data_IF_614971584555
#
_entry.id   IF_614971584555
#
_cell.length_a   1.000
_cell.length_b   1.000
_cell.length_c   1.000
_cell.angle_alpha   90.00
_cell.angle_beta   90.00
_cell.angle_gamma   90.00
#
_symmetry.space_group_name_H-M   'P 1'
#
loop_
_entity.id
_entity.type
_entity.pdbx_description
1 polymer ?
#
# COMPACT_ATOMS: atom_id res chain seq x y z
N UNK A 1 -22.95 -0.28 9.73
CA UNK A 1 -23.49 1.47 9.33
C UNK A 1 -22.30 1.75 10.37
N UNK A 2 -21.66 2.97 9.09
CA UNK A 2 -19.99 3.80 9.68
C UNK A 2 -20.50 4.34 10.79
N UNK A 3 -19.86 4.81 11.46
CA UNK A 3 -20.06 5.31 12.91
C UNK A 3 -20.69 7.02 11.70
N UNK A 4 -21.72 7.08 12.09
CA UNK A 4 -22.25 9.11 11.66
C UNK A 4 -21.27 9.64 12.39
N UNK A 5 -20.06 10.00 12.33
CA UNK A 5 -19.65 11.06 12.71
C UNK A 5 -18.68 11.83 11.48
N UNK A 6 -18.94 12.92 11.81
CA UNK A 6 -18.27 13.85 10.46
C UNK A 6 -16.85 13.16 9.79
N UNK A 7 -17.65 12.99 8.49
CA UNK A 7 -16.23 12.55 7.39
C UNK A 7 -15.20 13.38 7.96
N UNK A 8 -13.76 13.16 8.66
CA UNK A 8 -12.38 14.12 8.48
C UNK A 8 -12.68 15.06 7.54
N UNK A 9 -12.45 16.14 7.91
CA UNK A 9 -12.47 17.37 6.90
C UNK A 9 -11.07 16.49 5.93
N UNK A 10 -11.28 16.23 4.71
CA UNK A 10 -10.27 15.42 3.98
C UNK A 10 -10.74 14.55 2.99
N UNK A 11 -11.95 13.23 3.84
CA UNK A 11 -12.02 11.84 3.42
C UNK A 11 -11.53 11.05 4.25
N UNK A 12 -11.43 9.70 3.52
CA UNK A 12 -11.11 8.26 4.10
C UNK A 12 -9.33 9.08 3.30
N UNK A 13 -8.34 8.56 3.57
CA UNK A 13 -7.22 8.45 3.00
C UNK A 13 -6.44 7.17 2.59
N UNK A 14 -6.90 6.27 3.62
CA UNK A 14 -6.82 4.98 3.08
C UNK A 14 -8.02 3.45 3.84
N UNK A 15 -7.49 2.42 3.15
CA UNK A 15 -8.61 1.29 3.22
C UNK A 15 -8.40 0.21 2.83
N UNK A 16 -8.41 -0.65 4.01
CA UNK A 16 -7.82 -2.18 3.13
C UNK A 16 -9.06 -3.18 3.54
N UNK A 17 -9.30 -4.49 3.34
CA UNK A 17 -9.66 -5.80 3.35
C UNK A 17 -9.35 -6.76 3.47
N UNK A 18 -9.31 -7.61 4.67
CA UNK A 18 -9.04 -8.81 4.85
C UNK A 18 -9.45 -10.05 5.77
N UNK A 19 -8.85 -11.07 4.97
CA UNK A 19 -9.28 -12.45 6.57
C UNK A 19 -8.28 -12.37 7.31
N UNK A 20 -8.68 -12.00 8.51
CA UNK A 20 -7.59 -12.47 9.65
C UNK A 20 -8.42 -14.15 10.12
N UNK A 21 -7.55 -15.42 9.78
CA UNK A 21 -7.59 -16.44 9.89
C UNK A 21 -7.27 -16.98 11.00
N UNK A 22 -6.66 -15.59 12.57
CA UNK A 22 -6.68 -16.42 13.54
C UNK A 22 -7.90 -15.87 14.09
N UNK A 23 -8.81 -14.98 13.63
CA UNK A 23 -9.94 -14.52 14.48
C UNK A 23 -10.94 -15.12 13.73
N UNK A 24 -10.64 -16.03 12.52
CA UNK A 24 -11.98 -16.47 11.60
C UNK A 24 -13.18 -14.68 11.63
N UNK A 25 -12.17 -13.95 10.95
CA UNK A 25 -13.33 -12.99 10.69
C UNK A 25 -12.39 -11.84 9.17
N UNK A 26 -13.34 -11.57 8.42
CA UNK A 26 -13.02 -11.11 7.93
C UNK A 26 -12.96 -9.13 8.59
N UNK A 27 -12.11 -8.52 8.48
CA UNK A 27 -12.06 -7.02 8.67
C UNK A 27 -11.35 -6.16 8.16
N UNK A 28 -12.31 -4.75 8.12
CA UNK A 28 -12.11 -3.39 7.32
C UNK A 28 -11.17 -2.92 7.76
N UNK A 29 -10.20 -2.28 7.53
CA UNK A 29 -9.89 -0.63 7.88
C UNK A 29 -10.09 0.61 7.17
N UNK A 30 -10.02 1.40 8.02
CA UNK A 30 -10.41 2.88 7.26
C UNK A 30 -9.90 3.66 7.76
N UNK A 31 -8.90 4.36 7.42
CA UNK A 31 -8.37 5.39 8.25
C UNK A 31 -8.04 6.91 7.66
N UNK A 32 -7.97 7.85 8.29
CA UNK A 32 -7.55 9.62 7.78
C UNK A 32 -6.51 9.68 8.65
N UNK A 33 -5.84 11.31 8.55
CA UNK A 33 -4.71 11.66 8.91
C UNK A 33 -4.18 11.23 10.34
N UNK A 34 -5.10 11.28 11.00
CA UNK A 34 -5.38 10.66 13.04
C UNK A 34 -6.28 10.06 13.46
N UNK A 35 -6.93 9.52 12.54
CA UNK A 35 -7.75 8.58 12.82
C UNK A 35 -8.56 7.10 11.70
N UNK A 36 -8.08 5.75 12.78
CA UNK A 36 -8.11 4.87 12.29
C UNK A 36 -9.00 4.34 12.89
N UNK A 37 -10.19 3.14 11.90
CA UNK A 37 -10.75 2.59 12.56
C UNK A 37 -11.02 1.05 11.83
N UNK A 38 -11.28 -0.18 12.79
CA UNK A 38 -11.38 -1.40 12.09
C UNK A 38 -12.59 -1.68 12.49
N UNK A 39 -13.28 -2.35 10.91
CA UNK A 39 -14.50 -3.25 11.42
C UNK A 39 -14.43 -4.54 10.96
N UNK A 40 -15.15 -5.37 12.58
CA UNK A 40 -15.12 -6.65 12.23
C UNK A 40 -16.55 -7.17 11.80
N UNK A 41 -16.23 -8.05 10.39
CA UNK A 41 -17.84 -8.07 9.54
C UNK A 41 -18.45 -9.32 10.86
N UNK A 42 -17.53 -10.46 11.66
CA UNK A 42 -18.36 -10.60 12.34
C UNK A 42 -19.37 -10.80 13.21
N UNK A 43 -18.97 -9.02 13.75
CA UNK A 43 -19.70 -8.77 15.11
C UNK A 43 -20.16 -7.63 14.68
N UNK A 44 -19.99 -7.39 13.14
CA UNK A 44 -20.65 -6.14 12.52
C UNK A 44 -20.76 -4.86 13.23
N UNK A 45 -19.47 -4.46 14.03
CA UNK A 45 -19.26 -3.64 14.83
C UNK A 45 -18.01 -2.92 14.07
N UNK A 46 -18.18 -1.03 14.26
CA UNK A 46 -16.55 -0.34 14.64
C UNK A 46 -16.13 -0.15 15.52
N UNK A 47 -14.66 0.07 15.53
CA UNK A 47 -13.97 0.05 16.61
C UNK A 47 -12.78 1.17 16.30
N UNK A 48 -12.56 2.02 16.98
CA UNK A 48 -11.36 2.96 16.78
C UNK A 48 -9.96 2.47 17.35
N UNK A 49 -9.07 2.63 16.39
CA UNK A 49 -7.30 2.07 16.96
C UNK A 49 -6.82 3.29 17.44
N UNK A 50 -6.44 2.70 18.37
CA UNK A 50 -5.65 3.63 19.51
C UNK A 50 -4.14 3.43 19.55
N UNK A 51 -3.43 4.38 20.04
CA UNK A 51 -1.96 4.62 20.09
C UNK A 51 -1.27 4.58 19.08
N UNK A 52 -1.60 5.49 17.51
CA UNK A 52 -0.58 6.31 17.07
C UNK A 52 -1.23 7.39 16.70
N UNK A 53 0.09 8.13 17.69
CA UNK A 53 0.17 10.01 17.38
C UNK A 53 1.07 10.13 16.42
N UNK A 54 0.87 10.05 15.55
CA UNK A 54 1.74 10.11 14.30
C UNK A 54 1.05 10.52 13.27
N UNK A 55 1.02 11.59 12.13
CA UNK A 55 -0.25 11.86 11.40
C UNK A 55 0.02 10.59 10.13
N UNK A 56 -0.29 9.55 9.51
CA UNK A 56 -0.25 8.99 8.14
C UNK A 56 -0.11 9.89 7.08
N UNK A 57 0.92 9.99 6.40
CA UNK A 57 1.13 11.09 5.05
C UNK A 57 1.01 9.93 3.80
N UNK A 58 -0.59 9.54 3.80
CA UNK A 58 -0.81 8.89 2.70
C UNK A 58 -1.02 9.78 1.61
N UNK A 59 0.08 10.60 0.80
CA UNK A 59 -0.25 10.34 -0.53
C UNK A 59 0.14 10.11 -1.50
N UNK A 60 -0.87 9.11 -2.00
CA UNK A 60 -0.89 8.16 -3.04
C UNK A 60 -1.91 7.71 -3.86
N UNK A 61 -1.93 7.87 -5.22
CA UNK A 61 -2.53 6.82 -6.17
C UNK A 61 -3.09 5.48 -5.17
N UNK A 62 -4.16 5.48 -4.92
CA UNK A 62 -4.58 3.94 -4.41
C UNK A 62 -4.28 3.87 -3.12
N UNK A 63 -5.53 4.14 -2.26
CA UNK A 63 -5.45 4.44 -0.76
C UNK A 63 -5.77 2.77 -0.60
N UNK A 64 -5.74 1.72 -1.75
CA UNK A 64 -6.20 0.60 -1.18
C UNK A 64 -5.06 -0.77 -0.81
N UNK A 65 -5.09 -1.14 0.69
CA UNK A 65 -4.35 -1.98 1.45
C UNK A 65 -4.36 -3.43 0.39
N UNK A 66 -2.92 -3.86 0.03
CA UNK A 66 -2.57 -4.88 -0.15
C UNK A 66 -2.62 -5.92 0.70
N UNK A 67 -3.38 -6.82 1.00
CA UNK A 67 -3.44 -8.44 1.53
C UNK A 67 -2.09 -8.94 0.90
N UNK A 68 -1.45 -8.94 2.17
CA UNK A 68 -0.08 -10.72 1.87
C UNK A 68 0.45 -10.68 3.61
N UNK A 69 0.25 -11.94 3.58
CA UNK A 69 0.75 -12.81 4.65
C UNK A 69 0.01 -12.52 6.29
N UNK A 70 -1.37 -12.07 6.25
CA UNK A 70 -2.35 -12.05 7.13
C UNK A 70 -1.65 -10.29 7.54
N UNK A 71 -1.27 -9.85 6.96
CA UNK A 71 -1.24 -8.07 7.42
C UNK A 71 -1.45 -7.23 5.60
N UNK A 72 -2.46 -6.28 6.13
CA UNK A 72 -2.61 -5.19 4.76
C UNK A 72 -0.83 -4.19 4.85
N UNK A 73 -1.09 -3.85 3.61
CA UNK A 73 0.03 -3.00 3.03
C UNK A 73 -0.17 -1.95 2.10
N UNK A 74 0.86 -0.52 2.76
CA UNK A 74 0.05 -0.06 1.96
C UNK A 74 1.73 0.99 1.30
N UNK A 75 1.81 1.55 0.46
CA UNK A 75 2.93 2.50 0.03
C UNK A 75 2.68 4.22 1.06
N UNK A 76 3.53 4.46 1.83
CA UNK A 76 3.53 5.50 2.22
C UNK A 76 4.86 6.46 1.68
N UNK A 77 3.87 7.75 1.58
CA UNK A 77 5.16 9.08 1.00
C UNK A 77 5.40 9.91 2.82
N UNK A 78 6.49 10.04 2.65
CA UNK A 78 7.01 10.75 3.93
C UNK A 78 7.65 12.34 2.97
N UNK A 79 7.18 13.37 3.34
CA UNK A 79 7.98 14.54 3.01
C UNK A 79 9.02 14.92 4.22
N UNK A 80 10.11 15.05 4.06
CA UNK A 80 11.45 15.84 4.62
C UNK A 80 12.29 16.51 4.17
N UNK A 81 12.44 17.81 4.38
CA UNK A 81 13.26 18.74 4.16
C UNK A 81 13.13 19.23 2.19
N UNK A 82 11.98 19.05 1.67
CA UNK A 82 11.78 19.26 0.19
C UNK A 82 12.14 18.23 -0.16
N UNK A 83 11.97 16.49 0.48
CA UNK A 83 12.35 15.46 -0.18
C UNK A 83 11.16 14.48 -0.03
N UNK A 84 10.59 13.45 -0.98
CA UNK A 84 9.66 12.64 -0.50
C UNK A 84 10.51 11.14 -0.65
N UNK A 85 10.29 10.39 0.55
CA UNK A 85 10.71 9.47 1.21
C UNK A 85 9.43 8.20 0.60
N UNK A 86 10.13 7.21 0.64
CA UNK A 86 8.50 6.12 0.04
C UNK A 86 9.05 4.72 0.83
N UNK A 87 8.14 4.26 2.16
CA UNK A 87 8.23 3.57 3.02
C UNK A 87 6.89 2.38 2.31
N UNK A 88 6.63 1.20 2.71
CA UNK A 88 5.38 -0.56 2.94
C UNK A 88 5.35 0.27 4.17
N UNK A 89 3.99 0.83 4.39
CA UNK A 89 3.40 0.39 6.04
C UNK A 89 2.65 -0.83 6.30
N UNK A 90 2.56 -1.49 7.13
CA UNK A 90 1.68 -2.13 7.39
C UNK A 90 0.86 -2.43 8.65
N UNK A 91 -0.23 -3.31 8.63
CA UNK A 91 -0.99 -3.20 9.74
C UNK A 91 -1.33 -4.98 9.52
N UNK A 92 -1.09 -5.94 10.69
CA UNK A 92 -1.73 -6.69 11.11
C UNK A 92 -2.75 -7.23 11.39
N UNK A 93 -3.44 -8.27 10.90
CA UNK A 93 -5.24 -8.74 11.25
C UNK A 93 -5.07 -8.93 12.28
N UNK A 94 -4.25 -9.84 12.37
CA UNK A 94 -4.48 -10.60 14.10
C UNK A 94 -4.06 -10.18 15.13
N UNK A 95 -3.33 -9.02 15.09
CA UNK A 95 -2.91 -8.66 16.48
C UNK A 95 -3.64 -7.23 15.93
N UNK A 96 -4.02 -6.94 15.52
CA UNK A 96 -4.86 -5.29 15.31
C UNK A 96 -3.87 -4.21 15.22
N UNK A 97 -2.38 -4.17 15.10
CA UNK A 97 -1.50 -3.77 15.46
C UNK A 97 -0.61 -3.38 13.87
N UNK A 98 -0.36 -1.54 13.51
CA UNK A 98 0.47 -1.13 12.57
C UNK A 98 1.95 -1.79 13.22
N UNK A 99 2.82 -2.66 12.41
CA UNK A 99 3.99 -3.01 12.50
C UNK A 99 5.39 -2.29 11.66
N UNK A 100 6.09 -2.73 12.13
CA UNK A 100 7.43 -1.96 11.93
C UNK A 100 7.33 -1.66 10.09
N UNK A 101 7.86 -0.90 9.40
CA UNK A 101 8.35 -0.45 8.23
C UNK A 101 8.84 -2.15 7.59
N UNK A 102 7.99 -1.83 6.20
CA UNK A 102 8.80 -3.26 5.41
C UNK A 102 9.44 -2.38 4.49
N UNK A 103 11.05 -3.17 4.49
CA UNK A 103 11.62 -2.27 3.58
C UNK A 103 11.47 -2.86 2.48
N UNK A 104 11.51 -1.66 1.07
CA UNK A 104 11.74 -1.34 0.00
C UNK A 104 13.00 -2.47 -0.38
N UNK A 105 12.74 -3.38 -1.88
CA UNK A 105 13.68 -3.79 -2.24
C UNK A 105 14.99 -2.40 -2.14
N UNK A 106 16.27 -2.83 -2.26
CA UNK A 106 17.08 -1.99 -2.78
C UNK A 106 17.56 -1.42 -3.62
N UNK A 107 16.93 -1.86 -4.79
CA UNK A 107 17.52 -1.00 -6.26
C UNK A 107 15.77 -0.22 -6.44
N UNK A 108 14.93 0.00 -5.22
CA UNK A 108 13.84 0.89 -5.62
C UNK A 108 14.33 1.85 -5.21
N UNK A 109 13.91 3.03 -6.22
CA UNK A 109 14.07 4.17 -5.52
C UNK A 109 13.14 5.17 -4.46
N UNK A 110 13.98 5.21 -3.23
CA UNK A 110 13.62 5.85 -1.92
C UNK A 110 13.19 7.30 -1.62
N UNK A 111 13.92 7.86 -2.86
CA UNK A 111 13.67 9.67 -2.57
C UNK A 111 13.81 10.21 -3.45
N UNK A 112 12.66 11.21 -3.68
CA UNK A 112 11.77 11.61 -5.22
C UNK A 112 12.41 13.26 -4.87
N UNK A 113 12.38 14.27 -5.72
CA UNK A 113 12.52 15.83 -5.43
C UNK A 113 11.14 16.57 -5.64
N UNK A 114 10.42 16.10 -6.44
CA UNK A 114 8.63 16.35 -6.77
C UNK A 114 7.75 15.43 -7.14
N UNK A 115 6.89 15.18 -6.50
CA UNK A 115 5.88 14.12 -6.81
C UNK A 115 5.72 14.46 -8.37
N UNK A 116 4.88 15.75 -8.75
CA UNK A 116 4.63 16.17 -9.95
C UNK A 116 5.64 16.01 -11.34
N UNK A 117 6.70 16.48 -10.89
CA UNK A 117 7.87 16.71 -12.15
C UNK A 117 8.12 15.58 -12.17
N UNK A 118 8.61 14.48 -11.70
CA UNK A 118 9.78 13.58 -12.07
C UNK A 118 8.77 12.31 -12.77
N UNK A 119 7.63 12.40 -12.90
CA UNK A 119 6.37 11.78 -14.12
C UNK A 119 6.60 10.28 -13.32
N UNK A 120 6.61 10.18 -11.86
CA UNK A 120 6.76 9.16 -11.60
C UNK A 120 5.54 7.93 -11.05
N UNK A 121 5.39 6.77 -11.77
CA UNK A 121 4.21 5.52 -11.47
C UNK A 121 5.24 4.97 -10.62
N UNK A 122 4.82 4.48 -9.26
CA UNK A 122 5.21 4.04 -8.17
C UNK A 122 3.74 2.92 -7.72
N UNK A 123 3.71 1.84 -7.69
CA UNK A 123 2.23 0.95 -7.02
C UNK A 123 2.99 -0.32 -6.36
N UNK A 124 2.09 -1.02 -5.44
CA UNK A 124 1.80 -2.02 -5.12
C UNK A 124 0.59 -2.81 -5.30
N UNK A 125 0.74 -4.13 -5.54
CA UNK A 125 -0.36 -5.32 -5.43
C UNK A 125 0.13 -6.49 -5.17
N UNK A 126 -0.37 -7.47 -4.72
CA UNK A 126 -0.41 -8.70 -4.72
C UNK A 126 -0.91 -9.80 -5.68
N UNK A 127 0.11 -11.11 -6.02
CA UNK A 127 -0.03 -11.94 -7.01
C UNK A 127 -0.44 -12.86 -6.28
N UNK A 128 -0.61 -14.52 -6.73
CA UNK A 128 -0.24 -15.62 -6.28
C UNK A 128 0.67 -15.97 -5.30
N UNK A 129 2.11 -15.52 -5.42
CA UNK A 129 2.81 -16.08 -4.68
C UNK A 129 3.71 -14.89 -3.80
N UNK A 130 3.05 -13.61 -3.98
CA UNK A 130 3.61 -12.85 -3.04
C UNK A 130 2.98 -11.21 -3.32
N UNK A 131 3.35 -10.49 -2.33
CA UNK A 131 3.27 -8.76 -2.36
C UNK A 131 4.74 -8.81 -3.86
N UNK A 132 4.09 -7.31 -4.58
CA UNK A 132 4.86 -6.98 -5.52
C UNK A 132 5.28 -5.39 -5.20
N UNK A 133 6.32 -4.53 -5.68
CA UNK A 133 6.17 -3.37 -6.26
C UNK A 133 6.74 -3.00 -7.09
N UNK A 134 6.23 -1.91 -8.13
CA UNK A 134 6.83 -1.03 -9.27
C UNK A 134 7.41 -0.09 -9.37
N UNK A 135 8.13 0.62 -10.03
CA UNK A 135 8.73 1.61 -10.03
C UNK A 135 8.46 1.84 -12.04
N UNK A 136 7.96 2.82 -12.10
CA UNK A 136 8.17 3.44 -13.19
C UNK A 136 8.43 4.56 -13.57
N UNK A 137 9.56 5.21 -14.41
CA UNK A 137 9.93 6.28 -14.42
C UNK A 137 9.74 7.30 -16.06
N UNK A 138 10.60 8.75 -16.05
CA UNK A 138 10.56 9.32 -16.82
C UNK A 138 11.39 9.02 -18.43
N UNK A 139 11.86 7.92 -18.12
CA UNK A 139 13.05 7.43 -19.07
C UNK A 139 12.24 6.15 -19.59
N UNK A 140 10.89 5.97 -19.48
CA UNK A 140 10.09 4.71 -19.51
C UNK A 140 10.75 3.57 -19.13
N UNK A 141 11.68 3.61 -18.62
CA UNK A 141 12.14 2.13 -17.38
C UNK A 141 11.08 1.96 -16.10
N UNK A 142 10.23 0.15 -16.67
CA UNK A 142 9.87 -0.18 -15.79
C UNK A 142 10.33 -1.12 -15.12
N UNK A 143 10.58 -0.98 -13.73
CA UNK A 143 10.64 -2.41 -13.02
C UNK A 143 9.69 -3.02 -11.59
N UNK A 144 9.62 -3.90 -11.93
CA UNK A 144 9.00 -5.12 -10.78
C UNK A 144 9.98 -5.91 -9.55
N UNK A 145 9.51 -5.41 -8.92
CA UNK A 145 9.99 -6.49 -7.37
C UNK A 145 9.23 -7.50 -6.98
N UNK A 146 9.01 -8.17 -6.08
CA UNK A 146 8.27 -9.51 -5.90
C UNK A 146 9.14 -9.96 -4.26
N UNK A 147 8.23 -9.93 -3.61
CA UNK A 147 8.86 -10.91 -2.00
C UNK A 147 7.42 -11.64 -1.78
N UNK A 148 7.94 -12.93 -1.58
CA UNK A 148 7.32 -13.72 -1.42
C UNK A 148 7.66 -14.26 0.47
N UNK A 149 6.96 -14.56 0.72
CA UNK A 149 6.80 -15.07 2.54
C UNK A 149 7.98 -15.25 3.29
N UNK A 150 8.58 -16.24 2.80
CA UNK A 150 9.94 -16.27 3.95
C UNK A 150 11.30 -15.61 2.99
N UNK A 151 11.35 -14.69 1.74
CA UNK A 151 12.42 -14.60 0.99
C UNK A 151 12.40 -13.13 1.54
N UNK A 152 13.88 -12.68 0.75
CA UNK A 152 13.77 -11.28 -0.08
C UNK A 152 13.29 -10.80 -1.23
N UNK A 153 13.18 -9.58 -0.93
CA UNK A 153 13.36 -8.76 -2.49
C UNK A 153 13.65 -9.59 -4.09
N UNK A 154 13.01 -10.34 -4.71
CA UNK A 154 13.84 -10.28 -5.91
C UNK A 154 13.11 -9.44 -7.20
N UNK A 155 14.18 -9.40 -8.01
CA UNK A 155 13.22 -8.44 -9.13
C UNK A 155 12.94 -9.67 -9.92
N UNK A 156 11.60 -8.80 -10.90
CA UNK A 156 10.82 -10.05 -11.70
C UNK A 156 11.10 -9.53 -13.11
N UNK A 157 10.86 -8.48 -12.96
CA UNK A 157 10.99 -7.57 -14.59
C UNK A 157 11.61 -6.50 -14.52
N UNK A 158 12.38 -6.03 -15.55
CA UNK A 158 13.15 -5.32 -15.74
C UNK A 158 12.76 -4.53 -16.95
N UNK A 159 12.33 -3.67 -17.32
CA UNK A 159 12.27 -2.75 -19.18
C UNK A 159 13.09 -1.81 -19.04
N UNK A 160 14.37 -1.52 -19.68
CA UNK A 160 14.73 -0.18 -20.22
C UNK A 160 14.63 -0.21 -21.60
N UNK A 161 13.43 0.47 -22.57
CA UNK A 161 13.31 0.47 -23.53
C UNK A 161 12.41 1.46 -24.20
N UNK A 162 13.09 2.48 -24.91
CA UNK A 162 12.47 3.35 -25.75
C UNK A 162 10.82 2.77 -26.60
N UNK A 163 9.34 3.87 -25.91
CA UNK A 163 8.55 3.14 -25.80
C UNK A 163 7.90 3.25 -27.42
N UNK A 164 7.42 1.94 -27.37
CA UNK A 164 6.45 1.50 -28.22
C UNK A 164 5.27 1.06 -28.28
N UNK A 165 4.76 2.36 -27.60
CA UNK A 165 2.97 2.38 -27.43
C UNK A 165 2.74 1.22 -26.75
N UNK A 166 3.00 0.86 -25.16
CA UNK A 166 2.28 -0.44 -24.62
C UNK A 166 0.99 0.21 -24.14
N UNK A 167 -0.14 0.13 -24.44
CA UNK A 167 -1.59 -0.09 -23.46
C UNK A 167 -1.02 -1.15 -22.16
N UNK A 168 -0.89 -0.51 -20.94
CA UNK A 168 -1.42 -1.27 -19.63
C UNK A 168 -2.38 -1.58 -19.52
N UNK A 169 -3.02 -2.44 -20.40
CA UNK A 169 -4.48 -3.08 -20.71
C UNK A 169 -4.23 -4.37 -19.76
N UNK A 170 -4.50 -4.16 -18.30
CA UNK A 170 -4.27 -5.14 -17.03
C UNK A 170 -3.89 -4.64 -16.03
N UNK A 171 -3.52 -3.52 -15.59
CA UNK A 171 -3.18 -3.30 -14.37
C UNK A 171 -4.57 -2.70 -13.70
N UNK A 172 -5.70 -3.26 -13.00
CA UNK A 172 -6.47 -2.75 -12.60
C UNK A 172 -6.32 -2.41 -10.93
N UNK A 173 -6.30 -1.73 -10.49
CA UNK A 173 -5.55 -1.25 -8.70
C UNK A 173 -6.52 -2.15 -8.42
N UNK A 174 -5.77 -2.94 -7.55
CA UNK A 174 -6.06 -3.50 -6.70
C UNK A 174 -6.33 -5.24 -7.58
N UNK A 175 -6.11 -5.68 -8.98
CA UNK A 175 -6.24 -6.56 -9.39
C UNK A 175 -5.16 -7.63 -9.11
N UNK A 176 -5.54 -8.74 -9.49
CA UNK A 176 -4.63 -10.09 -9.14
C UNK A 176 -4.13 -10.27 -10.66
N UNK A 177 -2.76 -10.15 -10.48
CA UNK A 177 -1.96 -10.83 -11.65
C UNK A 177 -2.53 -11.88 -12.48
N UNK A 178 -3.12 -12.22 -13.11
CA UNK A 178 -2.97 -14.00 -13.78
C UNK A 178 -2.07 -14.51 -15.09
N UNK A 179 -1.40 -15.25 -15.29
CA UNK A 179 -0.88 -15.26 -16.07
C UNK A 179 -1.42 -15.29 -17.41
#
# INVERSE_FOLDING_TARGET
MLPQRDTPRGGWTFYGFGYDSAGEDYKVIVGALYERYIHSVKTGSWRKLEGLDEPVHFQIQGNIGCLFNGALHWLEFKQEEGTYSVEIFSFDLAEEEFQAVLPLPTRFPKTYRSWYSDGLGIGMGTSRTGLFVYHYDHTNAFTIWTKEDEGGWSELYNHSREWCGFDLLGFQEGGVISP
#
